data_IF_034913765668
#
_entry.id   IF_034913765668
#
_cell.length_a   1.000
_cell.length_b   1.000
_cell.length_c   1.000
_cell.angle_alpha   90.00
_cell.angle_beta   90.00
_cell.angle_gamma   90.00
#
_symmetry.space_group_name_H-M   'P 1'
#
loop_
_entity.id
_entity.type
_entity.pdbx_description
1 polymer ?
#
# COMPACT_ATOMS: atom_id res chain seq x y z
N UNK A 1 -11.10 71.56 -14.17
CA UNK A 1 -11.68 70.94 -13.74
C UNK A 1 -13.09 71.46 -13.65
N UNK A 2 -14.44 71.09 -13.94
CA UNK A 2 -14.82 69.27 -13.40
C UNK A 2 -15.03 68.90 -14.40
N UNK A 3 -15.37 67.62 -14.63
CA UNK A 3 -15.78 66.29 -14.04
C UNK A 3 -17.28 65.86 -13.86
N UNK A 4 -17.57 65.06 -14.87
CA UNK A 4 -18.59 63.93 -14.26
C UNK A 4 -19.11 62.86 -15.06
N UNK A 5 -19.38 61.58 -14.42
CA UNK A 5 -19.16 60.34 -14.93
C UNK A 5 -20.04 59.36 -15.06
N UNK A 6 -19.48 58.52 -16.00
CA UNK A 6 -20.55 57.14 -16.26
C UNK A 6 -22.01 57.15 -15.48
N UNK A 7 -22.68 55.86 -16.51
CA UNK A 7 -22.58 54.00 -16.87
C UNK A 7 -22.55 53.35 -17.90
N UNK A 8 -21.52 51.96 -17.55
CA UNK A 8 -21.70 51.14 -18.44
C UNK A 8 -22.89 49.92 -18.71
N UNK A 9 -23.61 49.50 -19.66
CA UNK A 9 -24.13 48.38 -19.51
C UNK A 9 -24.70 48.00 -20.78
N UNK A 10 -24.24 46.45 -21.52
CA UNK A 10 -24.63 44.74 -20.77
C UNK A 10 -24.53 44.06 -21.70
N UNK A 11 -23.72 42.52 -21.48
CA UNK A 11 -24.26 41.85 -22.28
C UNK A 11 -23.33 40.68 -21.90
N UNK A 12 -24.41 39.01 -22.01
CA UNK A 12 -24.86 38.55 -20.77
C UNK A 12 -24.04 37.33 -20.38
N UNK A 13 -23.97 36.83 -19.53
CA UNK A 13 -23.37 35.49 -18.89
C UNK A 13 -23.79 34.59 -19.44
N UNK A 14 -23.06 33.06 -19.79
CA UNK A 14 -23.18 32.18 -20.02
C UNK A 14 -23.07 31.19 -19.16
N UNK A 15 -24.25 30.34 -19.58
CA UNK A 15 -24.62 29.41 -18.56
C UNK A 15 -23.60 28.46 -18.03
N UNK A 16 -23.02 28.25 -17.41
CA UNK A 16 -21.85 27.10 -16.61
C UNK A 16 -22.08 25.51 -16.87
N UNK A 17 -21.86 25.42 -17.96
CA UNK A 17 -21.36 23.41 -17.66
C UNK A 17 -20.50 23.33 -16.77
N UNK A 18 -20.45 23.20 -15.94
CA UNK A 18 -19.77 22.69 -14.46
C UNK A 18 -20.15 21.05 -15.15
N UNK A 19 -19.26 20.84 -15.46
CA UNK A 19 -19.21 19.20 -15.27
C UNK A 19 -18.54 18.90 -13.86
N UNK A 20 -19.73 18.53 -12.89
CA UNK A 20 -19.33 18.38 -11.75
C UNK A 20 -18.47 16.99 -12.00
N UNK A 21 -17.82 16.76 -11.10
CA UNK A 21 -17.08 15.08 -11.13
C UNK A 21 -18.03 14.59 -9.96
N UNK A 22 -19.10 13.31 -10.78
CA UNK A 22 -19.54 12.84 -9.95
C UNK A 22 -18.91 11.91 -8.63
N UNK A 23 -19.01 12.49 -7.60
CA UNK A 23 -18.51 12.11 -6.70
C UNK A 23 -18.69 10.82 -5.90
N UNK A 24 -18.70 9.40 -6.41
CA UNK A 24 -18.86 8.12 -6.06
C UNK A 24 -18.19 8.08 -4.84
N UNK A 25 -18.45 7.26 -4.14
CA UNK A 25 -18.34 6.95 -2.47
C UNK A 25 -16.68 7.16 -2.53
N UNK A 26 -15.96 8.24 -1.64
CA UNK A 26 -15.01 8.14 -1.87
C UNK A 26 -14.27 6.53 -1.18
N UNK A 27 -13.58 5.81 -1.35
CA UNK A 27 -13.42 4.74 -0.86
C UNK A 27 -12.50 4.91 0.27
N UNK A 28 -12.23 4.03 1.39
CA UNK A 28 -11.15 4.18 2.62
C UNK A 28 -10.10 5.20 2.32
N UNK A 29 -9.48 5.78 2.91
CA UNK A 29 -8.58 6.67 2.88
C UNK A 29 -7.20 6.37 4.05
N UNK A 30 -7.59 5.48 4.89
CA UNK A 30 -6.94 5.00 5.45
C UNK A 30 -7.04 3.36 5.95
N UNK A 31 -6.18 2.82 6.84
CA UNK A 31 -5.93 1.20 6.67
C UNK A 31 -6.78 0.77 7.65
N UNK A 32 -8.04 -0.22 6.94
CA UNK A 32 -8.91 -0.53 7.70
C UNK A 32 -8.86 -1.52 8.96
N UNK A 33 -9.49 -1.88 10.08
CA UNK A 33 -9.06 -2.31 11.34
C UNK A 33 -8.67 -3.42 11.37
N UNK A 34 -9.38 -4.31 10.34
CA UNK A 34 -9.21 -6.07 9.80
C UNK A 34 -7.43 -5.98 9.95
N UNK A 35 -7.12 -5.62 9.18
CA UNK A 35 -5.54 -5.32 8.80
C UNK A 35 -4.63 -5.23 10.29
N UNK A 36 -4.96 -3.98 10.95
CA UNK A 36 -3.84 -3.91 11.90
C UNK A 36 -3.66 -4.97 12.65
N UNK A 37 -2.15 -4.84 12.94
CA UNK A 37 -1.29 -5.95 14.09
C UNK A 37 -0.79 -6.77 13.39
N UNK A 38 0.07 -7.34 14.49
CA UNK A 38 1.27 -8.43 13.87
C UNK A 38 0.85 -9.78 12.89
N UNK A 39 1.10 -9.83 11.82
CA UNK A 39 0.48 -11.26 10.83
C UNK A 39 2.03 -11.79 10.71
N UNK A 40 2.20 -13.62 10.93
CA UNK A 40 3.51 -14.40 10.58
C UNK A 40 2.11 -15.69 9.78
N UNK A 41 3.48 -15.87 8.56
CA UNK A 41 3.06 -17.05 8.18
C UNK A 41 4.27 -18.10 7.62
N UNK A 42 4.10 -18.93 6.79
CA UNK A 42 5.62 -19.28 5.92
C UNK A 42 4.77 -18.76 4.20
N UNK A 43 6.24 -18.49 4.22
CA UNK A 43 6.10 -17.83 2.42
C UNK A 43 6.97 -19.02 1.74
N UNK A 44 6.61 -18.23 0.05
CA UNK A 44 7.12 -19.43 -0.77
C UNK A 44 7.31 -18.56 -2.15
N UNK A 45 7.94 -18.56 -3.09
CA UNK A 45 8.30 -18.15 -4.04
C UNK A 45 8.00 -19.12 -5.58
N UNK A 46 8.27 -18.71 -6.72
CA UNK A 46 8.48 -19.37 -7.77
C UNK A 46 7.39 -20.18 -7.80
N UNK A 47 6.08 -19.90 -7.94
CA UNK A 47 4.93 -20.30 -8.00
C UNK A 47 4.48 -21.29 -6.82
N UNK A 48 5.08 -21.20 -5.30
CA UNK A 48 5.14 -22.00 -4.66
C UNK A 48 6.22 -23.04 -4.67
N UNK A 49 7.11 -23.39 -5.22
CA UNK A 49 7.79 -24.23 -5.53
C UNK A 49 9.34 -23.75 -4.45
N UNK A 50 9.66 -22.92 -4.18
CA UNK A 50 10.47 -22.61 -3.10
C UNK A 50 9.99 -21.65 -2.23
N UNK A 51 10.11 -22.57 -1.21
CA UNK A 51 10.34 -22.07 0.69
C UNK A 51 11.16 -21.11 0.67
N UNK A 52 10.59 -19.92 1.29
CA UNK A 52 11.10 -18.90 1.43
C UNK A 52 11.14 -18.35 3.24
N UNK A 53 10.96 -19.32 3.55
CA UNK A 53 10.78 -19.26 5.39
C UNK A 53 9.65 -18.46 6.13
N UNK A 54 9.93 -17.87 7.19
CA UNK A 54 8.89 -17.09 7.60
C UNK A 54 8.82 -15.79 7.49
N UNK A 55 7.91 -15.20 6.75
CA UNK A 55 7.00 -14.04 6.74
C UNK A 55 6.32 -13.43 7.68
N UNK A 56 7.01 -12.23 8.39
CA UNK A 56 6.34 -11.49 9.55
C UNK A 56 5.92 -10.02 9.38
N UNK A 57 4.98 -9.43 9.18
CA UNK A 57 4.47 -7.96 9.17
C UNK A 57 3.90 -7.33 10.55
N UNK A 58 3.67 -6.02 10.53
CA UNK A 58 3.27 -5.63 11.57
C UNK A 58 2.42 -4.11 10.80
N UNK A 59 1.34 -4.87 10.81
CA UNK A 59 0.21 -3.23 10.19
C UNK A 59 -0.38 -2.35 11.01
N UNK A 60 -0.04 -1.09 10.83
CA UNK A 60 -0.16 0.00 11.27
C UNK A 60 -0.90 0.77 10.93
N UNK A 61 -1.50 2.42 11.32
CA UNK A 61 -2.63 3.29 10.97
C UNK A 61 -1.49 3.80 10.20
N UNK A 62 -2.24 3.87 8.56
CA UNK A 62 -1.25 4.86 8.02
C UNK A 62 -2.20 5.39 7.00
N UNK A 63 -1.59 6.76 6.47
CA UNK A 63 -2.14 7.32 4.89
C UNK A 63 -1.66 7.02 3.62
N UNK A 64 -1.96 7.48 2.87
CA UNK A 64 -1.35 7.02 1.83
C UNK A 64 -0.06 7.63 1.78
N UNK A 65 0.87 7.32 1.26
CA UNK A 65 1.80 7.75 1.46
C UNK A 65 2.70 7.61 2.68
N UNK A 66 2.41 6.86 3.61
CA UNK A 66 3.00 6.77 4.43
C UNK A 66 3.21 5.15 5.23
N UNK A 67 4.75 5.30 6.10
CA UNK A 67 5.08 3.73 6.49
C UNK A 67 3.62 2.88 7.09
N UNK A 68 3.52 1.88 5.95
CA UNK A 68 2.07 0.84 6.47
C UNK A 68 2.62 0.33 7.36
N UNK A 69 4.50 -0.59 7.67
CA UNK A 69 4.58 -1.19 8.30
C UNK A 69 6.34 -1.92 7.32
N UNK A 70 6.82 -2.90 8.20
CA UNK A 70 7.42 -3.38 7.83
C UNK A 70 7.57 -4.89 7.47
N UNK A 71 7.99 -5.57 6.21
CA UNK A 71 7.86 -7.09 6.19
C UNK A 71 9.58 -7.82 6.87
N UNK A 72 9.81 -8.45 7.50
CA UNK A 72 10.75 -9.14 7.97
C UNK A 72 10.74 -10.78 6.96
N UNK A 73 11.40 -11.00 6.13
CA UNK A 73 11.66 -12.35 5.96
C UNK A 73 12.87 -13.30 6.92
N UNK A 74 12.57 -14.61 6.92
CA UNK A 74 13.32 -15.21 7.73
C UNK A 74 13.78 -16.13 6.57
N UNK A 75 14.83 -16.53 6.18
CA UNK A 75 15.06 -17.95 5.39
C UNK A 75 15.59 -18.94 6.15
N UNK A 76 15.49 -19.99 6.27
CA UNK A 76 15.61 -21.38 6.42
C UNK A 76 17.19 -21.33 6.93
N UNK A 77 17.91 -20.59 6.77
CA UNK A 77 19.55 -20.47 7.46
C UNK A 77 19.34 -19.66 8.51
N UNK A 78 18.42 -18.42 8.59
CA UNK A 78 18.55 -17.66 9.36
C UNK A 78 18.77 -16.34 9.07
N UNK A 79 19.19 -16.30 7.65
CA UNK A 79 18.90 -14.68 6.96
C UNK A 79 17.47 -13.91 7.20
N UNK A 80 17.82 -12.33 6.88
CA UNK A 80 16.81 -11.33 7.18
C UNK A 80 16.84 -10.62 6.21
N UNK A 81 15.54 -10.94 5.48
CA UNK A 81 15.42 -9.21 4.82
C UNK A 81 14.25 -8.60 5.08
N UNK A 82 14.61 -7.49 5.46
CA UNK A 82 13.46 -6.56 6.06
C UNK A 82 12.82 -5.57 4.20
N UNK A 83 11.76 -5.49 4.41
CA UNK A 83 11.14 -4.48 3.53
C UNK A 83 10.55 -3.51 4.58
N UNK A 84 10.75 -2.58 3.70
CA UNK A 84 9.76 -1.03 3.89
C UNK A 84 8.63 -0.90 3.13
N UNK A 85 7.22 -0.97 3.63
CA UNK A 85 6.06 -0.88 2.86
C UNK A 85 5.51 0.70 3.20
N UNK A 86 5.33 0.86 1.83
CA UNK A 86 4.48 2.80 2.01
C UNK A 86 3.12 2.68 1.00
N UNK A 87 2.20 2.67 1.67
CA UNK A 87 0.65 2.98 1.52
C UNK A 87 0.37 3.45 -0.13
N UNK A 88 0.08 2.89 -0.78
CA UNK A 88 -0.46 3.46 -1.99
C UNK A 88 -1.91 3.36 -2.30
N UNK A 89 -2.04 3.12 -2.11
CA UNK A 89 -3.84 2.25 -2.14
C UNK A 89 -4.70 1.63 -1.28
N UNK A 90 -5.63 2.03 -0.85
CA UNK A 90 -6.75 1.07 0.68
C UNK A 90 -8.08 0.72 -0.50
N UNK A 91 -9.15 -0.17 -0.02
CA UNK A 91 -9.53 -0.74 -0.53
C UNK A 91 -10.38 -1.72 0.84
N UNK A 92 -11.61 -2.17 0.73
CA UNK A 92 -12.14 -3.21 1.37
C UNK A 92 -12.04 -4.47 1.90
N UNK A 93 -11.13 -5.10 0.52
CA UNK A 93 -10.15 -5.97 0.97
C UNK A 93 -8.67 -6.41 0.79
N UNK A 94 -8.24 -5.42 0.00
CA UNK A 94 -7.05 -5.13 -0.42
C UNK A 94 -6.26 -3.62 -0.14
N UNK A 95 -5.08 -3.61 0.37
CA UNK A 95 -3.94 -2.84 0.44
C UNK A 95 -2.98 -2.59 -0.63
N UNK A 96 -2.70 -2.16 -1.33
CA UNK A 96 -1.47 -1.91 -2.14
C UNK A 96 -0.54 -0.73 -1.65
N UNK A 97 0.77 -1.40 -1.98
CA UNK A 97 2.00 -0.65 -0.98
C UNK A 97 2.96 -0.78 -2.13
N UNK A 98 3.63 0.10 -2.15
CA UNK A 98 5.14 0.35 -2.64
C UNK A 98 6.33 -0.40 -1.25
N UNK A 99 6.91 -1.84 -2.07
CA UNK A 99 8.00 -2.08 -1.11
C UNK A 99 9.31 -1.89 -1.33
N UNK A 100 10.53 -1.75 -0.50
CA UNK A 100 11.62 -0.79 -0.66
C UNK A 100 12.46 -1.92 0.26
N UNK A 101 13.50 -2.56 -0.01
CA UNK A 101 14.45 -3.18 0.54
C UNK A 101 15.25 -2.11 1.59
N UNK A 102 14.46 -2.28 2.83
CA UNK A 102 15.55 -1.64 3.79
C UNK A 102 17.21 -1.30 3.69
N UNK A 103 17.56 -0.04 4.09
CA UNK A 103 19.27 1.10 3.51
C UNK A 103 20.14 -0.47 4.32
N UNK A 104 19.89 -0.56 5.93
CA UNK A 104 20.75 -1.54 6.47
C UNK A 104 20.89 -3.27 5.84
N UNK A 105 19.66 -3.86 5.08
CA UNK A 105 19.71 -5.03 4.18
C UNK A 105 20.98 -6.00 4.38
N UNK A 106 21.58 -6.83 4.34
CA UNK A 106 22.56 -7.74 3.55
C UNK A 106 22.36 -7.32 1.93
N UNK A 107 23.47 -7.32 1.03
CA UNK A 107 23.49 -7.43 -0.66
C UNK A 107 22.34 -8.41 -1.38
N UNK A 108 22.28 -9.68 -0.58
CA UNK A 108 20.97 -10.46 -1.37
C UNK A 108 19.93 -10.10 -1.05
N UNK A 109 19.39 -8.94 -0.12
CA UNK A 109 17.68 -8.68 -0.35
C UNK A 109 17.55 -7.47 -1.60
N UNK A 110 16.19 -7.58 -2.24
CA UNK A 110 16.27 -6.86 -2.98
C UNK A 110 16.21 -5.07 -2.34
N UNK A 111 16.89 -4.04 -2.81
CA UNK A 111 16.46 -2.67 -2.70
C UNK A 111 15.57 -2.42 -3.91
N UNK A 112 15.45 -2.53 -4.68
CA UNK A 112 14.59 -1.89 -5.77
C UNK A 112 12.72 -2.08 -5.10
N UNK A 113 12.29 -0.94 -5.59
CA UNK A 113 10.77 -0.75 -5.39
C UNK A 113 10.19 -1.62 -6.31
N UNK A 114 9.17 -2.26 -5.51
CA UNK A 114 8.60 -3.41 -6.56
C UNK A 114 7.26 -3.02 -5.48
N UNK A 115 5.54 -3.87 -6.13
CA UNK A 115 4.08 -3.65 -5.28
C UNK A 115 4.14 -4.93 -4.84
N UNK A 116 3.57 -4.67 -3.52
CA UNK A 116 3.11 -5.79 -2.40
C UNK A 116 1.62 -5.63 -2.59
N UNK A 117 0.93 -6.66 -2.08
CA UNK A 117 -0.03 -6.23 -1.39
C UNK A 117 -0.51 -7.40 -0.69
N UNK A 118 -1.67 -6.38 0.30
CA UNK A 118 -2.00 -7.43 1.44
C UNK A 118 -3.53 -7.24 1.26
N UNK A 119 -3.64 -9.03 1.12
CA UNK A 119 -5.41 -8.98 1.05
C UNK A 119 -5.96 -10.07 1.78
N UNK A 120 -7.11 -9.64 2.85
CA UNK A 120 -7.82 -10.58 3.58
C UNK A 120 -8.32 -11.81 3.12
N UNK A 121 -8.59 -12.79 3.37
CA UNK A 121 -8.63 -14.29 3.35
C UNK A 121 -9.09 -14.85 4.43
N UNK A 122 -10.20 -14.53 4.25
CA UNK A 122 -10.84 -15.06 5.75
C UNK A 122 -10.61 -14.16 7.07
N UNK A 123 -9.99 -14.72 7.76
CA UNK A 123 -9.04 -14.31 9.42
C UNK A 123 -7.91 -13.86 9.20
N UNK A 124 -7.13 -14.69 8.02
CA UNK A 124 -5.71 -14.70 7.67
C UNK A 124 -5.95 -13.21 6.46
N UNK A 125 -3.76 -13.21 6.34
CA UNK A 125 -3.78 -12.15 5.44
C UNK A 125 -3.30 -12.45 4.72
N UNK A 126 -3.32 -12.44 3.22
CA UNK A 126 -2.18 -12.87 2.33
C UNK A 126 -1.25 -11.98 1.55
N UNK A 127 -0.14 -11.91 1.57
CA UNK A 127 1.01 -11.11 1.05
C UNK A 127 1.25 -11.73 -0.66
N UNK A 128 1.25 -10.98 -0.99
CA UNK A 128 1.99 -11.12 -2.64
C UNK A 128 2.74 -10.07 -2.78
N UNK A 129 3.76 -10.51 -3.68
CA UNK A 129 4.86 -9.67 -4.11
C UNK A 129 5.14 -9.25 -5.79
N UNK A 130 5.04 -8.42 -6.44
CA UNK A 130 5.47 -8.80 -8.04
C UNK A 130 6.63 -8.95 -8.35
N UNK A 131 7.89 -8.83 -7.48
CA UNK A 131 9.20 -8.59 -7.58
C UNK A 131 9.85 -9.96 -7.98
N UNK A 132 10.09 -9.76 -9.22
CA UNK A 132 10.68 -11.22 -10.29
C UNK A 132 12.38 -11.44 -9.55
N UNK A 133 12.65 -10.28 -8.96
CA UNK A 133 14.02 -10.06 -8.62
C UNK A 133 13.89 -11.29 -6.83
N UNK A 134 12.86 -11.28 -6.20
CA UNK A 134 12.46 -12.38 -5.41
C UNK A 134 11.82 -13.60 -5.46
N UNK A 135 11.60 -13.70 -7.13
CA UNK A 135 10.67 -14.90 -7.28
C UNK A 135 9.13 -14.89 -6.96
N UNK A 136 8.82 -13.53 -7.31
CA UNK A 136 7.00 -13.42 -6.60
C UNK A 136 6.75 -14.28 -5.14
N UNK A 137 6.99 -13.40 -4.40
CA UNK A 137 6.88 -14.27 -3.04
C UNK A 137 5.22 -13.70 -2.99
N UNK A 138 5.16 -14.61 -2.41
CA UNK A 138 3.44 -15.32 -1.52
C UNK A 138 3.53 -15.99 -0.02
N UNK A 139 2.89 -15.32 0.75
CA UNK A 139 2.51 -15.89 1.78
C UNK A 139 0.68 -15.99 2.29
N UNK A 140 0.52 -16.92 3.38
CA UNK A 140 -0.31 -16.62 3.95
C UNK A 140 -0.27 -16.74 5.56
N UNK A 141 -0.70 -15.61 6.15
CA UNK A 141 -0.55 -14.91 7.69
C UNK A 141 -1.36 -15.27 8.26
N UNK A 142 -1.14 -15.24 9.29
CA UNK A 142 -1.79 -15.44 10.46
C UNK A 142 -1.60 -14.31 11.43
N UNK A 143 -2.89 -13.78 12.40
CA UNK A 143 -3.10 -13.12 13.27
C UNK A 143 -1.83 -13.62 14.85
N UNK A 144 -0.94 -13.14 14.59
CA UNK A 144 0.05 -13.24 15.82
C UNK A 144 0.55 -11.93 17.25
N UNK A 145 0.17 -12.12 18.24
CA UNK A 145 -0.07 -11.60 19.43
C UNK A 145 -1.53 -10.76 19.60
N UNK A 146 -1.99 -11.20 20.87
CA UNK A 146 -3.18 -10.05 21.18
C UNK A 146 -2.91 -8.99 21.20
#
# INVERSE_FOLDING_TARGET
VPSASLPSASSPVSPSLSSEPSSGPAGPTAVPARYLGTWEGQGTGLGGSLPMGTFRITVKKARIGEELGRLQQTDAIGAVCTDVLTLKKVTDTELVTTAVGAADNHAGCNPTAHTVRLTTVGDDLKYTSESEAEGYPEARMSKVGR
#
